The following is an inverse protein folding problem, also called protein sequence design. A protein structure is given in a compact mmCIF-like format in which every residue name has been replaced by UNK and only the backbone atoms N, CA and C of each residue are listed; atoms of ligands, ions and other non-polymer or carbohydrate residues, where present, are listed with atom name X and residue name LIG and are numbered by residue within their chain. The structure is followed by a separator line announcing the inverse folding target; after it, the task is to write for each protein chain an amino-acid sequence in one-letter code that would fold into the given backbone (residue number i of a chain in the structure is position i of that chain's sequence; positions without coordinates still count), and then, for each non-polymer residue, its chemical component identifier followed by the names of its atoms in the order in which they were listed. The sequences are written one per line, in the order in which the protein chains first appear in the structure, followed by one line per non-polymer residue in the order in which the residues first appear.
data_IF_446357073697
#
_entry.id   IF_446357073697
#
_cell.length_a   1.000
_cell.length_b   1.000
_cell.length_c   1.000
_cell.angle_alpha   90.00
_cell.angle_beta   90.00
_cell.angle_gamma   90.00
#
_symmetry.space_group_name_H-M   'P 1'
#
loop_
_entity.id
_entity.type
_entity.pdbx_description
1 polymer ?
#
# COMPACT_ATOMS: atom_id res chain seq x y z
N UNK A 1 -27.91 -6.37 -4.06
CA UNK A 1 -26.08 -5.61 -3.28
C UNK A 1 -25.35 -5.29 -4.09
N UNK A 2 -24.29 -3.91 -4.03
CA UNK A 2 -23.96 -3.58 -5.37
C UNK A 2 -22.67 -4.79 -5.07
N UNK A 3 -22.18 -5.54 -5.96
CA UNK A 3 -20.98 -6.20 -6.25
C UNK A 3 -19.66 -5.44 -5.50
N UNK A 4 -19.65 -4.23 -6.02
CA UNK A 4 -18.76 -3.50 -5.41
C UNK A 4 -18.19 -3.54 -4.11
N UNK A 5 -19.66 -3.65 -3.30
CA UNK A 5 -19.64 -3.36 -2.08
C UNK A 5 -19.00 -4.59 -1.14
N UNK A 6 -19.51 -6.18 -1.35
CA UNK A 6 -18.62 -7.17 -1.54
C UNK A 6 -17.44 -7.14 -1.53
N UNK A 7 -16.49 -6.79 -2.77
CA UNK A 7 -15.48 -7.19 -2.98
C UNK A 7 -14.48 -6.32 -1.83
N UNK A 8 -14.87 -5.17 -1.60
CA UNK A 8 -14.43 -4.00 -0.64
C UNK A 8 -14.41 -4.84 0.54
N UNK A 9 -15.27 -5.27 0.75
CA UNK A 9 -15.36 -5.38 2.10
C UNK A 9 -14.79 -6.85 2.65
N UNK A 10 -15.10 -8.08 1.81
CA UNK A 10 -13.99 -8.85 1.58
C UNK A 10 -12.80 -8.96 2.10
N UNK A 11 -11.98 -7.69 0.78
CA UNK A 11 -10.69 -7.27 1.10
C UNK A 11 -9.93 -6.81 2.18
N UNK A 12 -11.18 -5.98 2.58
CA UNK A 12 -10.60 -5.83 4.23
C UNK A 12 -10.70 -6.45 5.15
N UNK A 13 -11.84 -7.64 5.09
CA UNK A 13 -11.65 -8.60 6.23
C UNK A 13 -10.40 -9.53 5.64
N UNK A 14 -10.11 -9.88 5.02
CA UNK A 14 -8.68 -10.61 4.43
C UNK A 14 -7.54 -9.93 5.08
N UNK A 15 -7.89 -8.55 4.74
CA UNK A 15 -6.49 -7.69 5.04
C UNK A 15 -6.89 -7.52 6.39
N UNK A 16 -7.59 -7.54 6.91
CA UNK A 16 -7.49 -7.37 9.01
C UNK A 16 -7.02 -8.58 9.59
N UNK A 17 -7.13 -9.74 8.71
CA UNK A 17 -7.14 -10.83 9.39
C UNK A 17 -5.27 -11.42 9.13
N UNK A 18 -4.70 -10.30 8.53
CA UNK A 18 -3.24 -10.08 7.99
C UNK A 18 -2.16 -10.63 9.25
N UNK A 19 -2.45 -9.68 10.24
CA UNK A 19 -1.38 -9.65 11.66
C UNK A 19 -1.50 -10.94 12.25
N UNK A 20 -2.73 -11.74 11.97
CA UNK A 20 -2.71 -12.99 12.97
C UNK A 20 -1.80 -13.70 11.99
N UNK A 21 -1.61 -14.29 10.66
CA UNK A 21 -1.11 -14.83 9.90
C UNK A 21 0.71 -14.67 9.77
N UNK A 22 0.72 -13.37 10.44
CA UNK A 22 1.94 -12.70 10.83
C UNK A 22 2.91 -13.00 11.67
N UNK A 23 1.79 -12.98 13.10
CA UNK A 23 2.12 -13.10 14.07
C UNK A 23 2.58 -15.01 13.82
N UNK A 24 1.86 -15.65 13.75
CA UNK A 24 2.67 -17.33 13.28
C UNK A 24 3.81 -17.19 13.15
N UNK A 25 4.45 -16.29 11.79
CA UNK A 25 5.32 -16.28 11.19
C UNK A 25 6.48 -15.42 11.59
N UNK A 26 6.43 -15.33 12.59
CA UNK A 26 7.19 -14.61 13.90
C UNK A 26 8.97 -14.43 13.78
N UNK A 27 8.95 -15.83 13.53
CA UNK A 27 10.83 -16.61 13.41
C UNK A 27 11.10 -16.47 12.25
N UNK A 28 10.01 -15.88 10.93
CA UNK A 28 10.39 -15.99 9.69
C UNK A 28 11.10 -14.72 9.64
N UNK A 29 12.31 -13.88 9.41
CA UNK A 29 12.88 -12.90 9.22
C UNK A 29 11.83 -11.73 7.87
N UNK A 30 11.17 -10.56 8.18
CA UNK A 30 10.33 -9.76 7.33
C UNK A 30 10.31 -9.35 5.78
N UNK A 31 11.96 -9.43 5.85
CA UNK A 31 12.23 -9.76 4.53
C UNK A 31 12.09 -10.69 3.44
N UNK A 32 12.06 -11.97 4.15
CA UNK A 32 11.93 -13.44 3.56
C UNK A 32 10.56 -13.32 3.22
N UNK A 33 9.81 -12.89 4.47
CA UNK A 33 8.43 -13.08 4.30
C UNK A 33 7.92 -11.98 2.55
N UNK A 34 8.40 -10.97 2.93
CA UNK A 34 8.02 -9.92 1.67
C UNK A 34 8.74 -10.42 0.44
N UNK A 35 9.48 -11.37 0.17
CA UNK A 35 10.36 -11.69 -0.91
C UNK A 35 9.45 -13.17 -1.28
N UNK A 36 8.57 -13.61 -0.43
CA UNK A 36 8.08 -14.70 -0.87
C UNK A 36 7.07 -14.35 -1.03
N UNK A 37 5.70 -13.47 -0.33
CA UNK A 37 5.07 -12.53 -0.92
C UNK A 37 4.90 -11.76 -2.31
N UNK A 38 6.04 -10.92 -2.27
CA UNK A 38 6.62 -10.75 -4.07
C UNK A 38 6.01 -12.23 -5.27
N UNK A 39 6.91 -12.74 -4.94
CA UNK A 39 7.28 -13.66 -5.39
C UNK A 39 5.95 -14.43 -5.96
N UNK A 40 4.90 -14.88 -5.05
CA UNK A 40 3.59 -15.63 -5.10
C UNK A 40 2.94 -14.66 -6.02
N UNK A 41 2.64 -13.59 -5.10
CA UNK A 41 1.84 -12.35 -6.26
C UNK A 41 2.18 -12.59 -7.49
N UNK A 42 3.61 -12.03 -7.82
CA UNK A 42 3.75 -12.26 -9.22
C UNK A 42 3.54 -13.38 -10.20
N UNK A 43 3.83 -14.66 -9.55
CA UNK A 43 3.04 -15.88 -10.26
C UNK A 43 1.23 -15.44 -10.50
N UNK A 44 1.08 -15.26 -9.60
CA UNK A 44 -1.04 -15.43 -9.49
C UNK A 44 -1.45 -14.58 -10.40
N UNK A 45 -0.67 -13.12 -10.19
CA UNK A 45 -1.21 -11.87 -11.14
C UNK A 45 -0.56 -12.47 -12.62
N UNK A 46 0.26 -12.97 -12.91
CA UNK A 46 1.01 -13.47 -14.62
C UNK A 46 -0.08 -14.40 -15.05
N UNK A 47 -0.63 -15.00 -14.07
CA UNK A 47 -1.70 -16.33 -14.47
C UNK A 47 -3.09 -15.43 -14.93
N UNK A 48 -3.22 -14.61 -13.78
CA UNK A 48 -4.46 -13.74 -14.34
C UNK A 48 -4.24 -13.14 -15.71
N UNK A 49 -3.41 -12.71 -15.96
CA UNK A 49 -2.98 -11.89 -17.26
C UNK A 49 -3.00 -12.41 -18.65
N UNK A 50 -2.82 -14.03 -18.72
CA UNK A 50 -2.23 -14.85 -19.01
C UNK A 50 -3.56 -15.39 -19.57
N UNK A 51 -4.69 -15.54 -18.56
CA UNK A 51 -6.06 -16.18 -18.79
C UNK A 51 -7.10 -14.88 -19.55
N UNK A 52 -6.66 -13.22 -19.03
CA UNK A 52 -7.24 -12.43 -19.59
C UNK A 52 -7.02 -12.29 -21.07
N UNK A 53 -5.57 -12.84 -21.77
CA UNK A 53 -5.20 -12.19 -22.98
C UNK A 53 -4.31 -11.15 -22.99
N UNK A 54 -4.04 -10.58 -22.27
CA UNK A 54 -4.19 -8.67 -21.97
C UNK A 54 -2.50 -8.72 -21.90
N UNK A 55 -1.71 -8.74 -22.41
CA UNK A 55 -0.08 -8.55 -22.36
C UNK A 55 -0.19 -7.37 -23.35
N UNK A 56 -0.19 -7.67 -24.40
CA UNK A 56 -0.06 -6.15 -25.34
C UNK A 56 0.58 -4.66 -24.68
N UNK A 57 -0.05 -4.48 -23.57
CA UNK A 57 -0.01 -3.29 -23.00
C UNK A 57 1.53 -3.40 -22.00
N UNK A 58 2.07 -4.57 -21.80
CA UNK A 58 3.64 -4.72 -21.67
C UNK A 58 4.22 -3.96 -22.37
N UNK A 59 4.65 -3.97 -23.25
CA UNK A 59 5.76 -3.68 -24.60
C UNK A 59 5.76 -2.56 -24.23
N UNK A 60 4.64 -1.74 -24.41
CA UNK A 60 4.40 -0.58 -24.40
C UNK A 60 5.23 -0.02 -22.85
N UNK A 61 4.41 -0.58 -22.05
CA UNK A 61 4.93 -0.09 -20.35
C UNK A 61 6.39 0.04 -20.31
N UNK A 62 7.15 -0.60 -20.86
CA UNK A 62 9.00 -1.42 -21.06
C UNK A 62 9.24 -0.08 -21.74
N UNK A 63 8.55 0.32 -22.83
CA UNK A 63 9.69 1.50 -23.85
C UNK A 63 9.30 2.92 -23.25
N UNK A 64 8.12 3.06 -22.15
CA UNK A 64 8.03 4.63 -22.15
C UNK A 64 8.84 4.58 -20.40
N UNK A 65 9.69 5.15 -21.01
CA UNK A 65 10.82 5.82 -19.55
C UNK A 65 9.97 6.52 -18.51
N UNK A 66 9.17 7.16 -18.46
CA UNK A 66 7.98 7.70 -17.72
C UNK A 66 7.50 6.75 -17.04
N UNK A 67 6.60 6.01 -17.58
CA UNK A 67 5.85 4.73 -16.62
C UNK A 67 6.77 3.65 -16.10
N UNK A 68 8.33 3.25 -17.03
CA UNK A 68 8.92 2.26 -15.94
C UNK A 68 9.59 3.78 -14.49
N UNK A 69 9.79 4.93 -14.79
CA UNK A 69 10.48 5.89 -13.63
C UNK A 69 9.02 5.79 -13.01
N UNK A 70 7.94 5.94 -12.79
CA UNK A 70 6.96 5.74 -11.85
C UNK A 70 6.75 4.81 -11.47
N UNK A 71 6.66 4.24 -12.39
CA UNK A 71 6.41 2.71 -11.10
C UNK A 71 7.29 2.05 -10.71
N UNK A 72 8.74 2.11 -10.88
CA UNK A 72 9.96 1.82 -10.35
C UNK A 72 9.69 2.33 -8.79
N UNK A 73 9.65 3.88 -8.42
CA UNK A 73 9.29 4.64 -7.32
C UNK A 73 7.77 4.21 -6.78
N UNK A 74 7.00 3.79 -7.41
CA UNK A 74 5.61 3.32 -7.01
C UNK A 74 5.75 1.92 -6.27
N UNK A 75 6.39 0.86 -6.92
CA UNK A 75 7.23 -0.22 -6.38
C UNK A 75 7.93 -0.15 -5.10
N UNK A 76 9.06 0.69 -4.97
CA UNK A 76 9.81 1.12 -3.95
C UNK A 76 8.64 1.22 -2.82
N UNK A 77 8.10 2.42 -3.00
CA UNK A 77 7.09 2.54 -1.80
C UNK A 77 6.12 1.51 -1.53
N UNK A 78 5.60 1.05 -2.32
CA UNK A 78 4.93 -0.22 -1.60
C UNK A 78 6.26 -1.17 -0.93
N UNK A 79 6.81 -1.69 -1.68
CA UNK A 79 7.78 -2.70 -1.09
C UNK A 79 8.37 -2.06 0.48
N UNK A 80 8.72 -0.59 0.25
CA UNK A 80 8.99 -0.35 2.10
C UNK A 80 7.69 -0.19 2.83
N UNK A 81 6.45 0.24 2.07
CA UNK A 81 5.34 0.15 3.07
C UNK A 81 5.14 -1.43 3.48
N UNK A 82 4.92 -2.00 2.71
CA UNK A 82 4.71 -3.95 2.99
C UNK A 82 5.82 -4.35 3.77
N UNK A 83 6.96 -3.96 3.82
CA UNK A 83 7.87 -4.13 4.93
C UNK A 83 8.17 -3.81 6.11
N UNK A 84 7.68 -2.79 6.37
CA UNK A 84 7.56 -1.96 7.41
C UNK A 84 6.07 -2.18 8.30
N UNK A 85 5.76 -2.82 7.74
CA UNK A 85 4.51 -3.25 8.08
C UNK A 85 4.62 -4.87 8.38
N UNK A 86 4.86 -5.74 7.84
CA UNK A 86 6.07 -6.81 8.27
C UNK A 86 6.69 -6.67 9.64
N UNK A 87 7.41 -6.05 9.54
CA UNK A 87 8.57 -5.95 10.64
C UNK A 87 7.98 -5.39 11.68
N UNK A 88 6.68 -3.98 12.24
CA UNK A 88 6.14 -3.58 12.72
C UNK A 88 5.31 -4.82 13.34
N UNK A 89 4.54 -5.78 12.80
CA UNK A 89 3.92 -6.93 14.10
C UNK A 89 4.85 -8.01 14.22
N UNK A 90 6.30 -8.57 13.40
CA UNK A 90 7.19 -9.14 14.23
C UNK A 90 7.82 -8.81 15.16
N UNK A 91 7.97 -7.34 15.67
CA UNK A 91 8.58 -6.80 16.72
C UNK A 91 7.61 -6.22 17.38
N UNK A 92 6.14 -6.66 17.63
CA UNK A 92 5.40 -6.27 18.49
C UNK A 92 4.66 -4.96 18.40
N UNK A 93 5.22 -3.89 17.23
CA UNK A 93 4.71 -2.50 17.18
C UNK A 93 3.46 -3.01 16.31
N UNK A 94 2.63 -3.58 16.29
CA UNK A 94 1.38 -3.48 15.89
C UNK A 94 0.13 -2.58 15.93
N UNK A 95 0.62 -2.19 17.11
CA UNK A 95 -0.56 -0.89 17.60
C UNK A 95 0.06 0.48 16.22
N UNK A 96 1.20 0.73 16.58
CA UNK A 96 1.52 1.25 15.24
C UNK A 96 1.63 1.54 14.08
N UNK A 97 1.32 -0.09 13.43
CA UNK A 97 1.14 -0.53 12.18
C UNK A 97 -0.58 -0.63 11.97
N UNK A 98 -1.76 -0.21 13.06
CA UNK A 98 -2.61 -0.08 12.96
C UNK A 98 -3.07 1.12 12.80
N UNK A 99 -2.19 2.54 13.77
CA UNK A 99 -2.52 3.40 13.86
C UNK A 99 -1.72 4.49 12.30
N UNK A 100 -0.91 3.95 11.76
CA UNK A 100 0.07 4.07 10.48
C UNK A 100 -1.30 4.30 9.30
N UNK A 101 -2.37 3.52 9.42
CA UNK A 101 -3.87 2.92 8.41
C UNK A 101 -4.70 4.12 9.09
N UNK A 102 -4.84 4.67 10.14
CA UNK A 102 -5.51 5.48 10.58
C UNK A 102 -5.27 7.28 10.28
N UNK A 103 -3.69 7.57 10.48
CA UNK A 103 -3.43 8.19 10.24
C UNK A 103 -3.28 8.62 7.79
N UNK A 104 -3.45 7.49 7.66
CA UNK A 104 -3.05 7.69 6.05
C UNK A 104 -4.04 8.32 5.43
N UNK A 105 -5.80 8.04 5.34
CA UNK A 105 -6.61 9.18 4.69
C UNK A 105 -6.04 10.76 4.82
N UNK A 106 -5.69 11.35 6.08
CA UNK A 106 -5.42 12.40 6.70
C UNK A 106 -4.14 12.90 5.73
N UNK A 107 -3.24 12.10 5.70
CA UNK A 107 -1.84 12.34 4.82
C UNK A 107 -2.63 12.17 3.18
N UNK A 108 -3.29 11.58 2.91
CA UNK A 108 -3.78 10.90 1.29
C UNK A 108 -4.76 12.69 0.53
N UNK A 109 -5.52 12.65 1.75
CA UNK A 109 -6.59 14.23 1.36
C UNK A 109 -5.10 15.47 1.60
N UNK A 110 -4.13 15.84 2.39
CA UNK A 110 -3.38 16.69 2.45
C UNK A 110 -2.54 16.77 1.34
N UNK A 111 -2.19 15.43 0.40
CA UNK A 111 -1.48 15.23 -0.77
C UNK A 111 -2.11 15.33 -1.71
N UNK A 112 -3.57 15.31 -1.57
CA UNK A 112 -4.30 14.98 -3.02
C UNK A 112 -4.55 16.98 -2.72
N UNK A 113 -4.94 17.70 -2.10
CA UNK A 113 -5.43 19.11 -1.86
C UNK A 113 -3.96 20.05 -2.27
N UNK A 114 -2.62 19.59 -1.76
CA UNK A 114 -1.58 20.20 -2.35
C UNK A 114 -1.08 19.76 -3.47
N UNK A 115 -0.91 18.38 -4.21
CA UNK A 115 -0.45 18.13 -5.71
C UNK A 115 -1.33 18.36 -6.56
N UNK A 116 -3.04 17.54 -6.45
CA UNK A 116 -4.04 17.42 -7.02
C UNK A 116 -4.89 18.83 -7.26
N UNK A 117 -4.97 19.81 -6.57
CA UNK A 117 -5.46 20.94 -6.37
C UNK A 117 -6.64 20.76 -5.67
N UNK A 118 -7.25 19.56 -4.99
CA UNK A 118 -8.63 19.06 -4.69
C UNK A 118 -8.88 20.07 -3.30
N UNK A 119 -10.51 19.97 -3.79
CA UNK A 119 -11.06 20.91 -2.75
C UNK A 119 -12.42 19.99 -2.29
N UNK A 120 -12.00 19.56 -1.01
CA UNK A 120 -12.89 18.91 -0.32
C UNK A 120 -14.36 19.73 0.48
N UNK A 121 -14.96 19.52 0.01
CA UNK A 121 -16.59 20.00 0.36
C UNK A 121 -16.37 20.66 2.22
N UNK A 122 -17.08 21.31 2.85
CA UNK A 122 -16.87 21.52 4.01
C UNK A 122 -17.07 20.36 4.96
N UNK A 123 -17.84 19.38 4.94
CA UNK A 123 -18.13 18.07 5.30
C UNK A 123 -17.09 17.48 5.64
N UNK A 124 -15.89 16.87 4.41
CA UNK A 124 -15.56 16.37 4.74
C UNK A 124 -13.85 16.75 5.60
N UNK A 125 -13.99 18.42 5.26
CA UNK A 125 -12.95 19.15 6.21
C UNK A 125 -13.55 19.11 7.52
N UNK A 126 -14.45 18.99 7.76
CA UNK A 126 -15.41 18.47 9.50
C UNK A 126 -14.46 16.95 9.58
N UNK A 127 -15.02 15.90 8.98
CA UNK A 127 -14.69 15.06 8.77
C UNK A 127 -12.93 14.90 9.41
N UNK A 128 -12.49 14.90 8.80
CA UNK A 128 -10.95 15.33 8.66
C UNK A 128 -10.37 15.97 9.82
N UNK A 129 -10.79 16.88 10.93
CA UNK A 129 -10.79 17.57 11.86
C UNK A 129 -11.24 16.65 12.95
N UNK A 130 -12.43 16.05 12.71
CA UNK A 130 -12.83 15.12 13.64
C UNK A 130 -11.55 13.30 13.44
N UNK A 131 -11.47 13.16 12.76
CA UNK A 131 -10.72 11.96 12.72
C UNK A 131 -9.11 12.59 12.90
N UNK A 132 -8.25 13.61 12.82
CA UNK A 132 -7.45 14.22 13.26
C UNK A 132 -7.35 14.27 15.15
N UNK A 133 -8.54 14.41 15.55
CA UNK A 133 -8.59 15.03 16.74
C UNK A 133 -8.44 13.43 17.52
N UNK A 134 -9.35 12.62 17.17
CA UNK A 134 -9.36 10.92 17.05
C UNK A 134 -7.70 10.29 17.04
N UNK A 135 -7.00 11.00 16.48
CA UNK A 135 -5.63 10.32 15.89
C UNK A 135 -4.79 11.53 16.97
N UNK A 136 -4.87 12.08 17.50
CA UNK A 136 -3.68 13.12 18.23
C UNK A 136 -4.27 12.53 19.64
N UNK A 137 -5.51 12.12 20.23
CA UNK A 137 -5.93 11.70 21.15
C UNK A 137 -5.45 10.19 21.09
N UNK A 138 -5.08 9.22 20.10
CA UNK A 138 -4.72 7.95 20.29
C UNK A 138 -3.30 7.91 20.60
N UNK A 139 -2.71 8.70 20.04
CA UNK A 139 -1.00 9.25 19.65
C UNK A 139 -0.70 9.34 20.89
N UNK A 140 -1.67 10.21 21.84
CA UNK A 140 -1.15 10.89 23.40
C UNK A 140 -1.33 9.98 24.44
N UNK A 141 -2.69 9.01 24.24
CA UNK A 141 -2.67 7.30 24.68
C UNK A 141 -1.13 6.62 24.65
N UNK A 142 -0.96 6.74 23.59
CA UNK A 142 0.02 5.82 22.91
C UNK A 142 1.76 5.85 23.57
N UNK A 143 1.56 7.47 23.97
CA UNK A 143 2.98 7.56 24.90
C UNK A 143 4.47 7.56 24.71
N UNK A 144 4.21 7.74 23.31
CA UNK A 144 5.26 7.49 22.37
C UNK A 144 5.66 8.04 20.90
N UNK A 145 6.10 8.39 20.34
CA UNK A 145 6.17 8.99 18.91
C UNK A 145 5.97 7.68 18.05
N UNK A 146 4.66 7.58 17.13
CA UNK A 146 4.83 6.17 16.36
C UNK A 146 5.33 6.68 15.11
N UNK A 147 6.75 6.70 15.13
CA UNK A 147 7.19 6.89 13.85
C UNK A 147 7.05 5.93 12.53
N UNK A 148 6.65 4.36 13.07
CA UNK A 148 6.22 3.36 12.27
C UNK A 148 4.85 4.10 11.26
N UNK A 149 4.57 4.49 12.31
CA UNK A 149 3.01 4.91 11.54
C UNK A 149 3.14 6.01 10.15
N UNK A 150 3.69 7.04 10.58
CA UNK A 150 4.03 7.88 9.69
C UNK A 150 4.73 7.84 8.72
N UNK A 151 5.54 6.56 8.49
CA UNK A 151 6.39 5.64 7.80
C UNK A 151 5.44 5.37 6.54
N UNK A 152 4.43 4.60 7.04
CA UNK A 152 3.18 3.87 6.61
C UNK A 152 2.60 4.71 5.99
N UNK A 153 1.77 5.73 7.09
CA UNK A 153 0.78 6.69 6.19
C UNK A 153 2.29 7.54 4.90
N UNK A 154 3.19 7.88 5.37
CA UNK A 154 3.59 8.59 4.45
C UNK A 154 4.24 7.72 2.75
N UNK A 155 4.83 6.36 2.68
CA UNK A 155 4.86 5.96 1.85
C UNK A 155 3.62 5.36 0.87
N UNK A 156 2.79 5.36 1.88
CA UNK A 156 1.71 4.77 1.33
C UNK A 156 0.57 5.93 0.84
N UNK A 157 0.47 6.91 1.23
CA UNK A 157 0.10 8.18 0.49
C UNK A 157 0.47 8.97 -0.44
N UNK A 158 2.11 8.57 -0.59
CA UNK A 158 2.66 9.20 -1.59
C UNK A 158 2.71 8.37 -3.34
N UNK A 159 2.75 6.84 -2.64
CA UNK A 159 2.01 5.62 -3.76
C UNK A 159 0.55 5.88 -4.33
N UNK A 160 0.28 6.35 -3.46
CA UNK A 160 -1.49 6.65 -3.86
C UNK A 160 -1.96 8.03 -4.62
N UNK A 161 -0.94 8.54 -4.62
CA UNK A 161 -0.83 10.03 -5.30
C UNK A 161 0.01 10.06 -6.17
N UNK A 162 1.26 8.69 -6.58
CA UNK A 162 1.68 8.76 -7.67
C UNK A 162 0.51 7.82 -8.75
N UNK A 163 -0.22 6.31 -8.22
CA UNK A 163 -1.24 5.80 -8.77
C UNK A 163 -2.79 6.40 -9.41
N UNK A 164 -2.56 7.43 -8.69
CA UNK A 164 -3.69 8.39 -9.35
C UNK A 164 -3.48 8.71 -10.56
N UNK A 165 -2.39 8.77 -10.99
CA UNK A 165 -1.45 9.82 -12.06
C UNK A 165 -0.75 8.72 -12.75
N UNK A 166 -1.13 7.46 -12.56
CA UNK A 166 -0.54 6.62 -13.05
C UNK A 166 -1.40 6.25 -14.63
N UNK A 167 -0.92 5.74 -15.77
CA UNK A 167 -1.43 5.20 -17.08
C UNK A 167 -2.31 4.26 -16.89
N UNK A 168 -1.50 3.41 -16.03
CA UNK A 168 -1.74 1.56 -16.19
C UNK A 168 -2.98 1.57 -15.34
N UNK A 169 -3.94 0.63 -15.29
CA UNK A 169 -4.70 -0.01 -14.74
C UNK A 169 -4.17 -0.58 -13.30
N UNK A 170 -5.33 -0.67 -12.44
CA UNK A 170 -5.02 -1.69 -11.22
C UNK A 170 -4.50 -2.51 -11.25
N UNK A 171 -4.70 -3.66 -12.58
CA UNK A 171 -3.80 -4.93 -12.76
C UNK A 171 -2.60 -4.84 -13.21
N UNK A 172 -2.78 -3.53 -14.42
CA UNK A 172 -1.82 -3.36 -15.30
C UNK A 172 -0.54 -3.14 -14.34
N UNK A 173 -0.49 -2.15 -13.17
CA UNK A 173 0.39 -1.26 -12.63
C UNK A 173 0.82 -2.48 -11.20
N UNK A 174 0.20 -3.13 -10.76
CA UNK A 174 0.62 -4.11 -10.02
C UNK A 174 1.06 -5.35 -10.48
N UNK A 175 0.72 -5.50 -11.84
CA UNK A 175 1.74 -6.59 -12.42
C UNK A 175 3.06 -6.07 -12.46
N UNK A 176 3.22 -4.88 -13.02
CA UNK A 176 4.20 -3.87 -13.65
C UNK A 176 5.19 -3.55 -11.69
N UNK A 177 4.82 -3.46 -11.24
CA UNK A 177 5.59 -3.11 -9.73
C UNK A 177 5.99 -4.76 -9.07
N UNK A 178 5.40 -5.53 -9.00
CA UNK A 178 5.41 -6.72 -8.66
C UNK A 178 7.08 -7.32 -9.67
N UNK A 179 6.94 -7.29 -11.06
CA UNK A 179 8.26 -7.65 -11.77
C UNK A 179 8.91 -7.03 -11.69
N UNK A 180 9.00 -5.41 -11.36
CA UNK A 180 10.20 -4.76 -11.26
C UNK A 180 11.14 -4.88 -9.49
N UNK A 181 9.59 -5.32 -9.05
CA UNK A 181 10.07 -5.66 -7.54
C UNK A 181 10.46 -7.45 -7.57
N UNK A 182 10.41 -7.64 -8.46
CA UNK A 182 10.81 -9.66 -8.36
C UNK A 182 11.82 -9.75 -9.05
N UNK A 183 12.64 -8.69 -9.28
CA UNK A 183 14.42 -9.08 -9.85
C UNK A 183 15.21 -8.65 -8.57
N UNK A 184 15.12 -7.51 -7.59
CA UNK A 184 15.27 -7.35 -6.41
C UNK A 184 15.26 -8.65 -5.27
N UNK A 185 14.13 -9.18 -5.54
CA UNK A 185 13.34 -10.34 -4.54
C UNK A 185 14.31 -11.53 -4.47
N UNK A 186 14.62 -11.53 -5.92
CA UNK A 186 15.87 -12.85 -6.18
C UNK A 186 17.14 -13.13 -6.24
N UNK A 187 17.54 -12.12 -5.43
CA UNK A 187 19.10 -12.26 -5.05
C UNK A 187 19.06 -12.70 -3.63
N UNK A 188 18.32 -13.12 -3.14
CA UNK A 188 18.51 -13.80 -2.23
C UNK A 188 18.36 -15.16 -1.81
#
# INVERSE_FOLDING_TARGET
MNKGFIYSASSYLIWGLLPLYWKVLKEVPAFQILCHRISWSLVFIIFIQIFRKNLSWMKAAFRDKRVLLTFTTTSLLLSANWFTYIWAVNNGRTIEGSLGYFINPLFTVILGVIFLKERPDKWSWLAIGLASIGIIYTIAIYGSVPWIAFILAGSFGIYGLLRKTASLNSLQGLTLETMLLFIPATVI
#
